data_IF_353759926983
#
_entry.id   IF_353759926983
#
_cell.length_a   1.000
_cell.length_b   1.000
_cell.length_c   1.000
_cell.angle_alpha   90.00
_cell.angle_beta   90.00
_cell.angle_gamma   90.00
#
_symmetry.space_group_name_H-M   'P 1'
#
loop_
_entity.id
_entity.type
_entity.pdbx_description
1 polymer ?
#
# COMPACT_ATOMS: atom_id res chain seq x y z
N UNK A 1 8.20 3.08 0.78
CA UNK A 1 7.81 4.06 1.33
C UNK A 1 5.81 3.81 1.53
N UNK A 2 5.60 3.19 0.27
CA UNK A 2 3.48 2.66 0.69
C UNK A 2 4.13 1.92 1.82
N UNK A 3 4.91 0.64 2.07
CA UNK A 3 4.12 -0.59 3.22
C UNK A 3 4.42 0.20 4.52
N UNK A 4 5.39 1.04 4.43
CA UNK A 4 5.37 1.76 6.14
C UNK A 4 4.13 2.55 6.14
N UNK A 5 3.54 3.38 5.06
CA UNK A 5 2.49 3.96 5.22
C UNK A 5 1.47 3.30 5.89
N UNK A 6 0.94 2.46 5.15
CA UNK A 6 0.14 0.81 5.77
C UNK A 6 0.09 0.53 6.53
N UNK A 7 1.78 0.58 7.64
CA UNK A 7 1.71 0.02 8.66
C UNK A 7 1.54 0.89 9.50
N UNK A 8 2.10 2.60 9.00
CA UNK A 8 1.29 3.82 10.20
C UNK A 8 -0.19 3.52 10.12
N UNK A 9 -1.10 3.23 9.18
CA UNK A 9 -2.54 3.79 9.23
C UNK A 9 -3.15 2.43 9.95
N UNK A 10 -2.74 0.66 9.51
CA UNK A 10 -3.30 -0.38 10.39
C UNK A 10 -2.32 -0.85 11.80
N UNK A 11 -1.97 -0.13 12.23
CA UNK A 11 -0.96 -0.46 13.73
C UNK A 11 0.00 -1.57 13.09
N UNK A 12 -0.64 -2.33 13.08
CA UNK A 12 0.19 -3.88 12.62
C UNK A 12 -0.27 -4.69 11.15
N UNK A 13 0.38 -5.03 10.47
CA UNK A 13 0.09 -6.15 9.18
C UNK A 13 0.60 -7.71 9.57
N UNK A 14 -0.02 -8.48 9.06
CA UNK A 14 0.44 -9.77 8.79
C UNK A 14 1.84 -10.13 7.33
N UNK A 15 2.03 -10.91 7.87
CA UNK A 15 2.97 -11.66 6.13
C UNK A 15 1.95 -11.88 4.85
N UNK A 16 1.11 -11.86 5.43
CA UNK A 16 0.35 -12.39 3.92
C UNK A 16 -0.28 -11.05 3.42
N UNK A 17 -0.36 -9.92 4.35
CA UNK A 17 -1.48 -8.88 3.87
C UNK A 17 -0.41 -8.13 3.12
N UNK A 18 1.20 -8.08 4.01
CA UNK A 18 1.85 -7.41 2.85
C UNK A 18 2.39 -8.16 1.46
N UNK A 19 2.23 -9.44 1.33
CA UNK A 19 2.17 -9.98 0.22
C UNK A 19 1.27 -9.54 -0.56
N UNK A 20 -0.45 -9.34 -0.35
CA UNK A 20 -1.39 -8.87 -0.95
C UNK A 20 -1.12 -7.85 -1.57
N UNK A 21 -0.64 -6.61 -0.69
CA UNK A 21 -0.49 -5.07 -0.83
C UNK A 21 0.30 -4.87 -1.72
N UNK A 22 1.30 -5.60 -1.77
CA UNK A 22 2.83 -5.55 -2.96
C UNK A 22 2.73 -6.13 -3.95
N UNK A 23 1.24 -7.06 -4.23
CA UNK A 23 1.38 -7.65 -5.33
C UNK A 23 2.17 -8.84 -5.89
N UNK A 24 3.12 -8.99 -4.51
CA UNK A 24 4.43 -10.20 -4.77
C UNK A 24 4.19 -11.74 -4.14
N UNK A 25 5.17 -12.28 -4.78
CA UNK A 25 5.24 -13.77 -4.01
C UNK A 25 5.97 -13.90 -2.73
N UNK A 26 5.11 -14.42 -1.55
CA UNK A 26 5.42 -14.70 -0.43
C UNK A 26 6.70 -14.85 -0.14
N UNK A 27 8.18 -15.31 -0.85
CA UNK A 27 9.30 -15.30 -0.84
C UNK A 27 10.32 -13.64 -0.53
N UNK A 28 9.52 -12.97 -1.55
CA UNK A 28 9.68 -11.50 -1.86
C UNK A 28 9.81 -11.08 -0.44
N UNK A 29 7.97 -11.07 -0.10
CA UNK A 29 7.40 -10.67 1.02
C UNK A 29 8.31 -10.41 2.10
N UNK A 30 8.78 -11.69 2.54
CA UNK A 30 9.49 -12.21 3.66
C UNK A 30 10.64 -11.47 3.31
N UNK A 31 11.94 -11.36 2.47
CA UNK A 31 12.81 -10.56 2.06
C UNK A 31 13.05 -9.15 2.50
N UNK A 32 11.48 -8.79 1.97
CA UNK A 32 11.60 -6.99 2.16
C UNK A 32 11.22 -6.70 3.57
N UNK A 33 10.50 -7.60 3.89
CA UNK A 33 9.90 -7.82 5.91
C UNK A 33 11.56 -7.75 6.74
N UNK A 34 12.14 -8.79 6.00
CA UNK A 34 13.75 -9.02 6.43
C UNK A 34 14.62 -7.28 6.40
N UNK A 35 14.62 -7.23 5.24
CA UNK A 35 15.30 -5.99 4.82
C UNK A 35 15.01 -5.10 5.93
N UNK A 36 13.82 -4.77 6.07
CA UNK A 36 13.13 -3.49 6.46
C UNK A 36 13.24 -3.43 8.29
N UNK A 37 13.29 -5.34 8.67
CA UNK A 37 13.90 -5.46 10.15
C UNK A 37 14.82 -5.16 10.39
N UNK A 38 15.78 -5.17 9.46
CA UNK A 38 17.47 -5.14 9.75
C UNK A 38 17.93 -3.57 9.43
N UNK A 39 17.01 -2.93 8.99
CA UNK A 39 17.01 -1.49 9.13
C UNK A 39 16.07 -0.47 10.31
N UNK A 40 15.89 -1.64 11.27
CA UNK A 40 14.88 -1.91 12.48
C UNK A 40 13.74 -0.62 12.22
N UNK A 41 13.38 -0.76 10.68
CA UNK A 41 12.14 0.01 10.62
C UNK A 41 10.93 -0.50 11.37
N UNK A 42 11.10 -1.83 11.56
CA UNK A 42 9.77 -2.42 11.44
C UNK A 42 10.62 -3.57 12.67
N UNK A 43 9.32 -4.47 12.97
CA UNK A 43 9.42 -5.16 14.33
C UNK A 43 8.26 -6.71 13.91
N UNK A 44 8.88 -7.60 14.89
CA UNK A 44 8.10 -9.20 14.26
C UNK A 44 7.61 -9.12 15.87
N UNK A 45 6.15 -9.22 16.04
CA UNK A 45 6.10 -9.43 17.16
C UNK A 45 5.24 -10.50 17.21
N UNK A 46 5.33 -11.82 17.99
CA UNK A 46 4.59 -13.30 17.88
C UNK A 46 3.59 -12.79 18.97
N UNK A 47 2.12 -13.19 18.12
CA UNK A 47 1.17 -13.25 19.00
C UNK A 47 0.78 -14.96 19.68
N UNK A 48 0.85 -14.61 20.72
CA UNK A 48 1.06 -15.67 21.81
C UNK A 48 -0.42 -16.31 21.36
N UNK A 49 -1.28 -16.29 20.91
CA UNK A 49 -2.71 -16.83 21.16
C UNK A 49 -2.60 -17.72 19.15
N UNK A 50 -1.75 -17.68 18.41
CA UNK A 50 -1.83 -18.42 17.49
C UNK A 50 -0.53 -17.73 16.72
N UNK A 51 0.71 -19.11 16.81
CA UNK A 51 1.89 -19.17 16.14
C UNK A 51 2.04 -18.97 14.77
N UNK A 52 0.79 -19.25 13.91
CA UNK A 52 0.41 -18.67 12.39
C UNK A 52 0.45 -17.20 12.14
N UNK A 53 0.13 -16.33 13.47
CA UNK A 53 -0.42 -14.99 13.31
C UNK A 53 1.59 -14.06 13.72
N UNK A 54 1.89 -13.58 12.77
CA UNK A 54 3.28 -12.79 13.12
C UNK A 54 2.77 -11.58 12.71
N UNK A 55 2.80 -10.91 13.77
CA UNK A 55 1.82 -9.00 13.45
C UNK A 55 3.88 -8.31 13.27
N UNK A 56 3.62 -7.49 12.13
CA UNK A 56 4.26 -6.70 11.72
C UNK A 56 3.95 -5.02 12.38
N UNK A 57 4.94 -4.63 13.12
CA UNK A 57 4.16 -3.63 13.64
C UNK A 57 5.93 -2.43 13.27
N UNK A 58 5.86 -0.98 12.94
CA UNK A 58 5.82 -0.50 12.86
C UNK A 58 7.53 -0.41 14.13
N UNK A 59 8.18 0.63 14.06
CA UNK A 59 9.21 0.95 15.23
C UNK A 59 9.14 2.79 15.75
N UNK A 60 9.25 3.06 16.71
CA UNK A 60 9.57 4.64 16.63
C UNK A 60 10.87 5.07 15.56
N UNK A 61 12.15 4.82 15.14
CA UNK A 61 12.54 4.66 13.83
C UNK A 61 11.79 4.83 12.59
N UNK A 62 11.29 3.40 12.52
CA UNK A 62 10.13 3.37 10.90
C UNK A 62 9.35 4.62 11.29
N UNK A 63 8.53 5.25 12.19
CA UNK A 63 8.13 6.45 12.42
C UNK A 63 8.33 7.49 11.84
N UNK A 64 10.03 7.67 12.62
CA UNK A 64 10.90 9.20 12.48
C UNK A 64 11.54 8.96 10.83
N UNK A 65 11.69 7.88 10.60
CA UNK A 65 12.04 7.91 8.89
C UNK A 65 10.99 7.96 7.85
N UNK A 66 9.56 7.62 8.48
CA UNK A 66 8.25 8.25 8.11
C UNK A 66 8.02 9.81 8.04
N UNK A 67 8.07 10.50 8.82
CA UNK A 67 8.02 11.84 9.56
C UNK A 67 9.50 12.40 8.58
N UNK A 68 10.42 11.87 8.19
CA UNK A 68 11.57 12.27 7.49
C UNK A 68 11.26 12.46 5.92
N UNK A 69 10.91 11.13 5.23
CA UNK A 69 10.53 10.87 4.22
C UNK A 69 9.12 11.62 4.06
N UNK A 70 8.17 11.77 4.86
CA UNK A 70 7.05 12.56 4.22
C UNK A 70 6.90 14.03 4.67
N UNK A 71 8.26 14.78 5.55
CA UNK A 71 8.78 16.32 4.96
C UNK A 71 9.67 16.39 4.26
N UNK A 72 10.50 15.69 3.55
CA UNK A 72 11.30 15.57 2.80
C UNK A 72 10.89 15.88 1.28
N UNK A 73 9.66 14.88 1.26
CA UNK A 73 8.26 15.16 0.52
C UNK A 73 8.19 16.41 0.54
N UNK A 74 8.05 17.79 -0.05
CA UNK A 74 7.91 18.95 -0.10
C UNK A 74 6.34 18.43 -0.58
N UNK A 75 5.64 18.81 0.40
CA UNK A 75 4.11 19.26 0.12
C UNK A 75 3.89 19.73 -1.37
N UNK A 76 3.76 18.49 -2.44
CA UNK A 76 3.43 19.15 -3.56
C UNK A 76 1.84 19.76 -3.28
N UNK A 77 1.92 20.89 -2.73
CA UNK A 77 0.93 22.23 -2.52
C UNK A 77 0.94 22.95 -3.90
N UNK A 78 1.79 22.38 -5.05
CA UNK A 78 2.20 22.67 -6.35
C UNK A 78 1.42 21.72 -6.89
N UNK A 79 0.00 21.23 -6.83
CA UNK A 79 -0.61 19.48 -7.14
C UNK A 79 -0.59 20.35 -8.87
N UNK A 80 -0.20 19.29 -9.59
CA UNK A 80 -0.47 19.77 -11.21
C UNK A 80 -2.30 19.58 -11.70
N UNK A 81 -3.35 19.50 -10.23
CA UNK A 81 -4.10 19.49 -10.13
C UNK A 81 -5.10 20.36 -9.44
N UNK A 82 -4.14 21.74 -9.37
CA UNK A 82 -4.52 23.27 -9.04
C UNK A 82 -5.05 24.09 -10.23
N UNK A 83 -5.04 23.34 -11.13
CA UNK A 83 -5.65 24.04 -12.82
C UNK A 83 -6.88 23.20 -13.07
N UNK A 84 -6.74 22.15 -12.57
CA UNK A 84 -8.43 21.57 -12.37
C UNK A 84 -9.61 22.11 -11.69
N UNK A 85 -10.45 22.78 -12.07
CA UNK A 85 -11.80 23.30 -11.64
C UNK A 85 -12.69 21.75 -11.17
N UNK A 86 -13.61 22.48 -10.13
CA UNK A 86 -14.16 21.50 -9.34
C UNK A 86 -14.87 20.65 -10.58
N UNK A 87 -15.54 21.23 -11.90
CA UNK A 87 -16.08 20.66 -12.87
C UNK A 87 -15.46 20.08 -13.66
N UNK A 88 -13.87 20.19 -13.69
CA UNK A 88 -12.68 19.12 -14.51
C UNK A 88 -12.13 18.08 -13.84
N UNK A 89 -12.80 18.42 -12.37
CA UNK A 89 -12.27 17.17 -11.48
C UNK A 89 -13.38 16.50 -11.39
N UNK A 90 -14.49 16.42 -11.82
CA UNK A 90 -15.80 15.58 -11.46
C UNK A 90 -15.75 15.24 -13.07
N UNK A 91 -15.38 15.89 -13.90
CA UNK A 91 -15.33 15.16 -15.33
C UNK A 91 -14.22 13.94 -15.57
N UNK A 92 -12.69 14.09 -14.97
CA UNK A 92 -11.67 13.10 -15.06
C UNK A 92 -12.13 12.21 -13.92
N UNK A 93 -12.79 12.54 -13.18
CA UNK A 93 -13.97 10.93 -12.14
C UNK A 93 -14.60 10.32 -12.67
N UNK A 94 -15.03 11.30 -13.29
CA UNK A 94 -16.42 10.26 -14.53
C UNK A 94 -15.55 9.50 -15.44
N UNK A 95 -14.48 9.92 -15.53
CA UNK A 95 -14.01 9.24 -17.21
C UNK A 95 -12.97 8.04 -16.51
N UNK A 96 -12.14 8.38 -15.43
CA UNK A 96 -11.65 7.03 -14.63
C UNK A 96 -12.78 6.22 -14.49
N UNK A 97 -13.89 6.41 -13.66
CA UNK A 97 -14.72 5.53 -13.73
C UNK A 97 -15.26 5.04 -14.78
N UNK A 98 -15.48 5.54 -15.90
CA UNK A 98 -15.60 4.59 -17.15
C UNK A 98 -14.59 3.89 -17.90
N UNK A 99 -13.88 4.32 -17.46
CA UNK A 99 -12.39 3.32 -18.08
C UNK A 99 -12.57 2.18 -16.98
N UNK A 100 -12.86 2.32 -15.64
CA UNK A 100 -12.74 1.34 -14.60
C UNK A 100 -13.89 0.36 -14.74
N UNK A 101 -15.00 1.09 -14.94
CA UNK A 101 -16.27 -0.03 -15.81
C UNK A 101 -15.98 -1.09 -16.50
N UNK A 102 -15.15 -0.43 -17.38
CA UNK A 102 -14.92 -1.02 -19.25
C UNK A 102 -14.11 -2.30 -19.17
N UNK A 103 -12.92 -1.74 -17.57
CA UNK A 103 -11.59 -2.76 -17.38
C UNK A 103 -12.80 -3.83 -16.95
N UNK A 104 -13.09 -3.75 -15.71
CA UNK A 104 -14.00 -4.72 -15.16
C UNK A 104 -14.96 -5.72 -16.19
N UNK A 105 -15.79 -4.92 -17.53
CA UNK A 105 -16.62 -5.68 -17.90
C UNK A 105 -15.35 -6.59 -19.00
N UNK A 106 -14.58 -6.11 -19.45
CA UNK A 106 -12.89 -6.81 -19.83
C UNK A 106 -12.79 -8.08 -19.16
N UNK A 107 -12.31 -7.42 -17.92
CA UNK A 107 -11.91 -8.90 -17.05
C UNK A 107 -12.85 -9.99 -17.25
N UNK A 108 -14.13 -9.87 -16.76
CA UNK A 108 -15.78 -10.22 -17.07
C UNK A 108 -15.63 -11.04 -17.93
N UNK A 109 -15.11 -10.15 -19.38
CA UNK A 109 -15.50 -11.62 -20.10
C UNK A 109 -14.61 -12.16 -20.89
N UNK A 110 -13.61 -12.46 -20.17
CA UNK A 110 -12.08 -13.28 -19.83
C UNK A 110 -12.29 -14.26 -18.93
N UNK A 111 -12.90 -14.39 -17.82
CA UNK A 111 -13.40 -15.24 -17.05
C UNK A 111 -14.15 -16.73 -17.55
N UNK A 112 -14.81 -15.73 -18.51
CA UNK A 112 -16.21 -16.98 -19.69
C UNK A 112 -15.29 -17.71 -20.84
N UNK A 113 -14.64 -17.21 -21.17
CA UNK A 113 -13.81 -17.66 -22.49
C UNK A 113 -12.66 -18.98 -22.06
N UNK A 114 -12.57 -19.50 -20.96
CA UNK A 114 -11.45 -20.64 -20.42
C UNK A 114 -12.54 -21.74 -19.51
N UNK A 115 -13.47 -21.76 -20.22
CA UNK A 115 -14.26 -23.07 -19.48
C UNK A 115 -14.14 -24.14 -21.00
#
# INVERSE_FOLDING_TARGET
MALLNELEKNQFLSPNEIADYLHCDRPTASVIIKNLEKKDWIYRKKDEKNAKYHKILITDTGKEVLQKVNSSVPQLTISPFDVLTSEESDQLFYLLSKCENRMKEIICSKENNNE
#
